data_IF_201454470548
#
_entry.id   IF_201454470548
#
_cell.length_a   1.000
_cell.length_b   1.000
_cell.length_c   1.000
_cell.angle_alpha   90.00
_cell.angle_beta   90.00
_cell.angle_gamma   90.00
#
_symmetry.space_group_name_H-M   'P 1'
#
loop_
_entity.id
_entity.type
_entity.pdbx_description
1 polymer ?
#
# COMPACT_ATOMS: atom_id res chain seq x y z
N UNK A 1 17.56 -17.26 4.58
CA UNK A 1 18.25 -15.20 5.40
C UNK A 1 18.11 -15.19 3.71
N UNK A 2 17.02 -13.79 3.84
CA UNK A 2 16.99 -12.78 3.10
C UNK A 2 18.34 -12.66 2.31
N UNK A 3 18.34 -12.47 0.96
CA UNK A 3 19.33 -11.97 0.23
C UNK A 3 19.40 -10.80 0.17
N UNK A 4 20.74 -10.47 0.70
CA UNK A 4 21.47 -9.10 1.41
C UNK A 4 21.27 -8.34 -0.10
N UNK A 5 20.38 -6.88 0.05
CA UNK A 5 20.53 -6.32 -1.61
C UNK A 5 22.22 -5.76 -1.33
N UNK A 6 22.79 -5.99 -2.68
CA UNK A 6 24.19 -5.51 -2.58
C UNK A 6 24.11 -3.92 -2.93
N UNK A 7 25.14 -3.06 -2.13
CA UNK A 7 25.18 -1.61 -2.39
C UNK A 7 25.54 -1.18 -3.91
N UNK A 8 24.40 -0.83 -4.17
CA UNK A 8 24.15 -0.30 -5.50
C UNK A 8 23.15 -0.73 -6.26
N UNK A 9 22.05 -1.59 -4.90
CA UNK A 9 20.65 -2.08 -5.92
C UNK A 9 19.59 -0.63 -5.72
N UNK A 10 18.49 -0.90 -7.27
CA UNK A 10 17.41 -0.11 -7.08
C UNK A 10 16.76 -0.17 -6.19
N UNK A 11 16.16 0.92 -5.57
CA UNK A 11 15.53 1.15 -4.36
C UNK A 11 14.26 -0.15 -4.95
N UNK A 12 13.38 -0.98 -3.89
CA UNK A 12 12.34 -1.60 -4.13
C UNK A 12 11.11 -0.52 -4.80
N UNK A 13 10.79 -1.28 -5.64
CA UNK A 13 9.85 0.10 -6.82
C UNK A 13 8.60 0.36 -5.36
N UNK A 14 8.04 -0.60 -4.53
CA UNK A 14 6.83 -0.82 -3.71
C UNK A 14 7.77 -0.88 -2.28
N UNK A 15 8.03 0.07 -1.78
CA UNK A 15 8.50 0.14 0.02
C UNK A 15 7.45 -0.36 0.63
N UNK A 16 7.53 -0.96 2.11
CA UNK A 16 5.67 -0.99 3.10
C UNK A 16 5.75 -0.01 4.14
N UNK A 17 5.02 0.34 4.50
CA UNK A 17 4.88 1.54 5.73
C UNK A 17 3.73 0.86 6.05
N UNK A 18 3.01 1.16 7.52
CA UNK A 18 2.65 0.90 7.95
C UNK A 18 1.87 2.28 8.67
N UNK A 19 0.58 2.61 7.81
CA UNK A 19 0.08 3.57 8.34
C UNK A 19 -1.00 3.65 9.80
N UNK A 20 -1.14 2.45 10.42
CA UNK A 20 -2.07 1.95 11.74
C UNK A 20 -1.24 0.91 12.52
N UNK A 21 0.17 1.41 13.07
CA UNK A 21 0.91 0.50 13.67
C UNK A 21 -0.02 -0.05 14.58
N UNK A 22 -0.36 0.70 15.62
CA UNK A 22 -1.19 0.75 16.69
C UNK A 22 -2.39 -0.65 16.90
N UNK A 23 -2.69 -0.61 15.79
CA UNK A 23 -3.67 -2.09 15.64
C UNK A 23 -3.23 -3.24 15.84
N UNK A 24 -3.79 -3.98 16.38
CA UNK A 24 -3.31 -5.42 17.32
C UNK A 24 -4.01 -6.10 15.71
N UNK A 25 -2.95 -7.44 15.33
CA UNK A 25 -3.14 -8.16 14.35
C UNK A 25 -4.50 -9.35 14.22
N UNK A 26 -5.14 -9.06 15.36
CA UNK A 26 -6.49 -9.89 15.36
C UNK A 26 -7.75 -8.50 15.39
N UNK A 27 -7.57 -7.58 15.63
CA UNK A 27 -8.68 -6.67 15.86
C UNK A 27 -8.54 -6.07 14.47
N UNK A 28 -10.15 -5.98 13.73
CA UNK A 28 -10.50 -4.93 12.71
C UNK A 28 -11.64 -4.14 13.06
N UNK A 29 -11.61 -3.15 12.82
CA UNK A 29 -12.48 -2.08 13.28
C UNK A 29 -13.25 -1.83 11.67
N UNK A 30 -14.80 -1.19 12.26
CA UNK A 30 -15.70 -0.89 11.19
C UNK A 30 -14.50 0.64 10.62
N UNK A 31 -14.10 0.89 9.59
CA UNK A 31 -13.85 2.46 8.75
C UNK A 31 -14.39 3.46 9.28
N UNK A 32 -15.71 3.41 8.81
CA UNK A 32 -16.64 4.51 9.32
C UNK A 32 -16.38 4.83 10.40
N UNK A 33 -16.51 4.04 11.52
CA UNK A 33 -16.78 4.40 13.10
C UNK A 33 -15.28 5.10 13.46
N UNK A 34 -14.27 4.18 12.76
CA UNK A 34 -12.64 4.63 12.68
C UNK A 34 -12.44 6.19 12.69
N UNK A 35 -13.00 6.48 11.03
CA UNK A 35 -13.20 7.95 10.64
C UNK A 35 -13.76 8.88 11.72
N UNK A 36 -15.13 8.60 12.54
CA UNK A 36 -15.99 9.56 13.09
C UNK A 36 -15.44 9.97 14.33
N UNK A 37 -14.29 8.58 15.14
CA UNK A 37 -14.27 8.63 16.27
C UNK A 37 -12.70 9.01 16.49
N UNK A 38 -12.15 8.94 15.42
CA UNK A 38 -10.58 9.36 15.40
C UNK A 38 -9.87 10.50 15.00
N UNK A 39 -10.71 10.82 13.60
CA UNK A 39 -10.36 12.09 12.82
C UNK A 39 -11.49 13.10 12.54
N UNK A 40 -12.66 12.67 13.29
CA UNK A 40 -13.92 13.85 13.02
C UNK A 40 -15.15 13.90 14.34
N UNK A 41 -13.68 13.24 15.32
CA UNK A 41 -14.20 14.07 16.47
C UNK A 41 -15.68 13.80 17.59
N UNK A 42 -16.23 12.22 16.76
CA UNK A 42 -17.57 12.19 16.89
C UNK A 42 -19.03 12.29 15.93
N UNK A 43 -18.27 13.39 15.14
CA UNK A 43 -19.01 14.21 14.47
C UNK A 43 -19.80 12.75 12.60
N UNK A 44 -20.69 12.50 12.53
CA UNK A 44 -21.24 11.63 11.53
C UNK A 44 -21.01 12.82 10.31
N UNK A 45 -22.05 13.61 10.69
CA UNK A 45 -21.98 14.31 9.20
C UNK A 45 -20.55 15.11 8.46
N UNK A 46 -19.51 15.24 9.43
CA UNK A 46 -18.22 15.36 8.96
C UNK A 46 -17.87 14.15 8.35
N UNK A 47 -18.29 13.11 8.57
CA UNK A 47 -18.02 11.43 8.51
C UNK A 47 -18.18 11.10 6.98
N UNK A 48 -19.16 11.60 6.66
CA UNK A 48 -20.56 11.53 5.77
C UNK A 48 -20.04 12.00 4.64
N UNK A 49 -19.36 13.39 4.51
CA UNK A 49 -18.99 14.44 3.79
C UNK A 49 -17.59 13.94 3.33
N UNK A 50 -16.91 13.41 4.31
CA UNK A 50 -15.46 12.83 3.89
C UNK A 50 -15.49 11.23 2.81
N UNK A 51 -16.58 10.39 3.02
CA UNK A 51 -16.73 9.28 2.44
C UNK A 51 -17.45 9.73 1.04
N UNK A 52 -18.34 11.11 0.73
CA UNK A 52 -18.56 11.75 -0.28
C UNK A 52 -17.90 12.27 -1.33
N UNK A 53 -16.35 12.84 -0.56
CA UNK A 53 -15.56 13.20 -0.98
C UNK A 53 -14.72 12.18 -1.81
N UNK A 54 -14.19 11.67 -0.84
CA UNK A 54 -13.40 10.43 -1.24
C UNK A 54 -14.49 9.42 -2.38
N UNK A 55 -15.44 9.04 -2.41
CA UNK A 55 -16.33 8.48 -3.51
C UNK A 55 -15.89 9.20 -5.14
N UNK A 56 -16.02 10.25 -4.48
CA UNK A 56 -15.99 11.66 -5.98
C UNK A 56 -14.76 11.33 -6.88
N UNK A 57 -13.79 11.29 -5.93
CA UNK A 57 -12.20 11.45 -6.19
C UNK A 57 -12.01 9.95 -6.93
N UNK A 58 -12.45 8.94 -6.22
CA UNK A 58 -12.24 7.64 -6.79
C UNK A 58 -13.23 7.46 -8.15
N UNK A 59 -14.14 7.69 -8.39
CA UNK A 59 -15.38 8.06 -9.78
C UNK A 59 -14.02 8.76 -10.97
N UNK A 60 -13.55 9.85 -10.60
CA UNK A 60 -12.37 10.74 -11.17
C UNK A 60 -11.46 9.88 -11.50
N UNK A 61 -11.24 8.94 -10.81
CA UNK A 61 -9.90 7.77 -11.61
C UNK A 61 -10.20 6.37 -11.91
N UNK A 62 -11.39 6.55 -11.74
CA UNK A 62 -12.76 4.35 -11.58
C UNK A 62 -11.67 3.56 -10.98
N UNK A 63 -11.56 4.57 -9.91
CA UNK A 63 -11.19 3.56 -8.34
C UNK A 63 -13.09 3.67 -7.59
N UNK A 64 -13.52 2.27 -7.48
CA UNK A 64 -14.97 2.45 -6.44
C UNK A 64 -14.75 2.52 -5.23
N UNK A 65 -14.81 3.43 -4.32
CA UNK A 65 -14.58 3.23 -2.74
C UNK A 65 -15.60 2.43 -2.20
N UNK A 66 -16.61 1.45 -2.75
CA UNK A 66 -17.73 0.84 -2.42
C UNK A 66 -17.58 0.35 -0.65
N UNK A 67 -16.18 -0.34 -0.52
CA UNK A 67 -16.02 -0.38 0.94
C UNK A 67 -16.52 0.55 1.84
N UNK A 68 -16.28 1.75 1.38
CA UNK A 68 -15.78 2.78 2.51
C UNK A 68 -17.31 3.62 2.40
N UNK A 69 -18.09 3.44 1.15
CA UNK A 69 -19.57 4.14 0.95
C UNK A 69 -20.47 3.14 1.96
N UNK A 70 -20.60 1.48 1.25
CA UNK A 70 -21.61 0.80 1.81
C UNK A 70 -21.56 0.84 3.57
N UNK A 71 -20.24 1.31 4.08
CA UNK A 71 -20.14 0.45 5.36
C UNK A 71 -19.67 -0.67 5.64
N UNK A 72 -19.25 -1.39 5.33
CA UNK A 72 -18.87 -2.42 5.37
C UNK A 72 -17.31 -2.64 5.37
N UNK A 73 -16.58 -1.67 5.20
CA UNK A 73 -15.10 -1.21 4.95
C UNK A 73 -14.65 -1.54 6.48
N UNK A 74 -13.79 -2.31 6.17
CA UNK A 74 -13.05 -3.12 7.41
C UNK A 74 -11.41 -2.53 7.71
N UNK A 75 -11.17 -1.88 8.75
CA UNK A 75 -9.84 -1.63 8.82
C UNK A 75 -8.80 -2.49 9.81
N UNK A 76 -7.54 -2.94 9.44
CA UNK A 76 -7.32 -3.83 9.93
C UNK A 76 -5.38 -3.78 9.80
N UNK A 77 -4.73 -4.71 10.47
CA UNK A 77 -3.66 -4.11 10.07
C UNK A 77 -3.04 -4.97 9.23
N UNK A 78 -2.18 -4.26 8.27
CA UNK A 78 -1.12 -4.65 6.77
C UNK A 78 -0.32 -5.27 6.78
N UNK A 79 0.71 -5.36 7.75
CA UNK A 79 1.82 -5.83 8.00
C UNK A 79 1.84 -7.62 7.43
N UNK A 80 1.37 -8.30 7.64
CA UNK A 80 1.25 -9.51 6.60
C UNK A 80 1.06 -9.26 5.04
N UNK A 81 -0.15 -8.30 4.45
CA UNK A 81 -0.30 -8.26 2.98
C UNK A 81 1.38 -7.27 3.07
N UNK A 82 1.96 -6.50 3.43
CA UNK A 82 3.32 -5.97 3.03
C UNK A 82 4.30 -7.38 2.97
N UNK A 83 4.33 -8.24 3.98
CA UNK A 83 5.50 -8.82 3.93
C UNK A 83 4.84 -10.03 2.68
N UNK A 84 3.93 -9.94 1.94
CA UNK A 84 3.76 -10.65 1.05
C UNK A 84 4.13 -9.90 -0.55
N UNK A 85 3.37 -8.83 -0.32
CA UNK A 85 4.03 -7.82 -1.50
C UNK A 85 5.63 -7.84 -1.30
N UNK A 86 6.41 -7.92 -0.36
CA UNK A 86 7.78 -7.86 -0.31
C UNK A 86 8.42 -9.15 -0.55
N UNK A 87 8.12 -9.87 -0.33
CA UNK A 87 8.67 -11.45 -0.65
C UNK A 87 7.88 -11.51 -2.00
N UNK A 88 7.23 -10.93 -2.67
CA UNK A 88 6.51 -11.88 -4.46
C UNK A 88 7.56 -10.49 -5.05
N UNK A 89 8.27 -9.30 -4.44
CA UNK A 89 8.62 -8.36 -5.27
C UNK A 89 10.35 -9.29 -4.93
N UNK A 90 10.76 -9.59 -4.14
CA UNK A 90 12.30 -9.78 -3.92
C UNK A 90 12.30 -11.39 -4.34
N UNK A 91 11.04 -12.41 -4.74
CA UNK A 91 11.10 -13.81 -5.42
C UNK A 91 10.68 -13.49 -6.39
N UNK A 92 10.04 -12.60 -7.74
CA UNK A 92 9.56 -12.67 -8.77
C UNK A 92 9.30 -11.34 -9.21
N UNK A 93 10.06 -9.97 -8.72
CA UNK A 93 10.31 -9.03 -9.27
C UNK A 93 8.96 -8.21 -9.07
N UNK A 94 9.45 -6.89 -9.65
CA UNK A 94 8.23 -5.34 -9.18
C UNK A 94 7.11 -5.77 -9.97
N UNK A 95 6.51 -6.45 -11.04
CA UNK A 95 5.98 -6.65 -11.85
C UNK A 95 4.95 -7.73 -11.68
N UNK A 96 5.11 -8.57 -11.21
CA UNK A 96 4.88 -9.53 -10.01
C UNK A 96 3.48 -8.69 -8.60
N UNK A 97 4.63 -8.40 -8.10
CA UNK A 97 4.31 -7.67 -6.72
C UNK A 97 3.27 -5.95 -7.18
N UNK A 98 3.38 -5.46 -8.28
CA UNK A 98 2.34 -4.48 -8.43
C UNK A 98 1.21 -4.84 -9.05
N UNK A 99 0.78 -6.57 -9.78
CA UNK A 99 -0.04 -6.60 -9.90
C UNK A 99 -1.08 -7.84 -8.60
N UNK A 100 -0.35 -7.85 -7.63
CA UNK A 100 -0.99 -8.44 -6.13
C UNK A 100 -0.67 -7.06 -5.40
N UNK A 101 -0.38 -5.88 -5.80
CA UNK A 101 -0.86 -4.94 -5.34
C UNK A 101 -2.15 -4.23 -5.51
N UNK A 102 -2.00 -4.02 -6.82
CA UNK A 102 -3.19 -4.17 -7.64
C UNK A 102 -4.70 -4.96 -6.87
N UNK A 103 -4.68 -6.44 -6.83
CA UNK A 103 -5.32 -6.67 -6.41
C UNK A 103 -5.67 -6.56 -4.85
N UNK A 104 -4.91 -6.48 -4.27
CA UNK A 104 -5.04 -5.49 -2.85
C UNK A 104 -6.15 -4.37 -2.74
N UNK A 105 -5.63 -3.65 -3.43
CA UNK A 105 -6.37 -2.29 -3.49
C UNK A 105 -8.21 -2.71 -4.16
N UNK A 106 -8.00 -3.51 -5.06
CA UNK A 106 -9.49 -3.88 -5.28
C UNK A 106 -10.12 -4.52 -4.39
N UNK A 107 -9.28 -5.43 -3.73
CA UNK A 107 -10.04 -6.64 -2.46
C UNK A 107 -10.25 -5.70 -1.15
N UNK A 108 -9.05 -4.42 -1.05
CA UNK A 108 -9.85 -3.31 0.47
C UNK A 108 -10.57 -3.11 0.03
N UNK A 109 -10.44 -2.05 -0.95
CA UNK A 109 -11.50 -0.61 -1.19
C UNK A 109 -12.61 -0.87 -1.58
N UNK A 110 -13.03 -2.30 -2.74
CA UNK A 110 -14.05 -1.98 -3.15
C UNK A 110 -14.92 -3.28 -2.87
N UNK A 111 -13.99 -4.69 -2.56
CA UNK A 111 -14.67 -5.61 -1.87
C UNK A 111 -14.89 -5.50 -0.91
N UNK A 112 -14.12 -5.01 0.10
CA UNK A 112 -14.27 -4.46 1.73
C UNK A 112 -13.65 -6.16 2.19
N UNK A 113 -12.68 -6.78 1.85
CA UNK A 113 -12.04 -7.64 2.45
C UNK A 113 -11.06 -7.00 3.28
N UNK A 114 -10.53 -8.50 4.19
CA UNK A 114 -9.79 -8.02 5.28
C UNK A 114 -8.05 -8.09 4.17
N UNK A 115 -7.54 -7.15 4.46
CA UNK A 115 -6.46 -7.29 3.59
C UNK A 115 -5.16 -8.18 4.01
N UNK A 116 -5.28 -8.80 5.11
CA UNK A 116 -4.12 -9.58 5.74
C UNK A 116 -4.72 -10.70 6.01
N UNK A 117 -6.10 -11.53 5.55
CA UNK A 117 -6.40 -12.56 5.70
C UNK A 117 -6.11 -14.23 4.78
N UNK A 118 -5.83 -15.15 5.10
CA UNK A 118 -4.63 -15.68 4.37
C UNK A 118 -5.75 -15.68 2.86
N UNK A 119 -6.64 -16.59 2.99
CA UNK A 119 -7.92 -16.33 1.77
C UNK A 119 -7.89 -14.88 0.83
N UNK A 120 -8.05 -13.67 1.31
CA UNK A 120 -7.26 -12.53 0.34
C UNK A 120 -6.27 -12.27 0.10
N UNK A 121 -4.97 -13.10 0.50
CA UNK A 121 -4.24 -12.37 -0.18
C UNK A 121 -3.32 -13.64 -1.14
N UNK A 122 -4.48 -15.05 -0.95
CA UNK A 122 -3.96 -16.34 -1.73
C UNK A 122 -4.64 -15.51 -3.18
N UNK A 123 -5.83 -15.21 -2.96
CA UNK A 123 -6.87 -14.89 -3.81
C UNK A 123 -6.23 -13.85 -4.91
N UNK A 124 -5.73 -12.88 -4.24
CA UNK A 124 -5.23 -11.86 -4.74
C UNK A 124 -3.56 -12.32 -5.81
N UNK A 125 -2.67 -13.62 -4.88
CA UNK A 125 -1.75 -13.57 -5.75
C UNK A 125 -1.79 -14.35 -6.92
N UNK A 126 -3.15 -15.53 -6.73
CA UNK A 126 -3.92 -16.29 -8.21
C UNK A 126 -4.07 -15.23 -9.15
N UNK A 127 -5.14 -13.87 -8.66
CA UNK A 127 -5.20 -13.00 -9.87
C UNK A 127 -4.43 -12.36 -10.20
N UNK A 128 -2.91 -11.93 -10.00
CA UNK A 128 -1.77 -11.55 -10.35
C UNK A 128 -1.40 -12.36 -11.38
N UNK A 129 -1.46 -13.78 -11.16
CA UNK A 129 -1.39 -14.77 -12.18
C UNK A 129 0.21 -16.18 -11.92
N UNK A 130 0.02 -16.53 -10.31
CA UNK A 130 0.39 -16.98 -9.40
C UNK A 130 -0.63 -18.61 -9.60
N UNK A 131 0.43 -19.80 -9.37
CA UNK A 131 -0.76 -20.95 -9.20
C UNK A 131 -1.49 -20.55 -8.10
N UNK A 132 -2.04 -21.89 -8.07
CA UNK A 132 -2.92 -21.48 -6.56
C UNK A 132 -1.66 -22.23 -5.24
N UNK A 133 -0.92 -23.45 -5.60
CA UNK A 133 -0.08 -23.81 -5.20
C UNK A 133 0.45 -22.95 -4.49
N UNK A 134 1.30 -22.38 -5.78
CA UNK A 134 2.07 -21.30 -5.29
C UNK A 134 2.14 -20.22 -4.47
N UNK A 135 0.74 -19.55 -4.69
CA UNK A 135 0.13 -18.63 -4.43
C UNK A 135 -0.08 -18.81 -2.53
N UNK A 136 -0.42 -19.56 -2.47
CA UNK A 136 -1.20 -20.85 -1.09
C UNK A 136 0.87 -20.59 -0.51
N UNK A 137 1.61 -21.11 -1.14
CA UNK A 137 3.24 -21.59 -0.64
C UNK A 137 3.41 -20.35 -0.06
N UNK A 138 3.66 -19.11 -0.98
CA UNK A 138 3.91 -17.12 -0.80
C UNK A 138 2.96 -17.04 0.66
N UNK A 139 1.63 -17.16 0.97
CA UNK A 139 0.85 -16.85 1.70
C UNK A 139 1.18 -17.49 2.91
N UNK A 140 1.41 -18.58 3.21
CA UNK A 140 1.82 -20.03 4.26
C UNK A 140 3.12 -19.32 4.87
N UNK A 141 3.99 -18.71 3.91
CA UNK A 141 5.20 -18.91 4.27
C UNK A 141 5.57 -16.91 4.33
N UNK A 142 5.09 -15.76 4.42
CA UNK A 142 4.88 -14.93 4.56
C UNK A 142 5.73 -14.30 5.94
N UNK A 143 5.99 -15.07 6.87
CA UNK A 143 6.36 -15.32 7.95
C UNK A 143 7.83 -14.69 7.90
N UNK A 144 8.30 -15.42 6.91
CA UNK A 144 9.84 -15.55 6.64
C UNK A 144 10.00 -13.88 6.38
N UNK A 145 9.23 -13.09 6.08
CA UNK A 145 9.27 -11.66 5.39
C UNK A 145 8.72 -10.63 6.88
N UNK A 146 8.39 -11.02 7.35
CA UNK A 146 7.95 -10.39 8.60
C UNK A 146 8.93 -9.27 9.23
N UNK A 147 10.38 -10.21 9.51
CA UNK A 147 11.50 -9.23 9.73
C UNK A 147 11.56 -8.13 9.16
N UNK A 148 12.48 -8.26 7.72
CA UNK A 148 12.95 -7.39 6.80
C UNK A 148 11.56 -6.27 6.48
N UNK A 149 10.44 -7.09 6.36
CA UNK A 149 9.20 -5.94 5.73
C UNK A 149 9.30 -4.98 7.23
N UNK A 150 9.31 -5.51 8.59
CA UNK A 150 9.54 -4.23 9.68
C UNK A 150 10.57 -3.77 9.87
N UNK A 151 12.09 -3.72 9.20
CA UNK A 151 13.28 -3.24 8.87
C UNK A 151 12.88 -1.81 7.90
N UNK A 152 12.47 -2.36 6.97
CA UNK A 152 12.27 -1.37 5.41
C UNK A 152 10.96 -0.17 6.14
N UNK A 153 10.01 -0.50 7.02
CA UNK A 153 8.81 0.20 7.89
C UNK A 153 9.99 1.20 8.52
N UNK A 154 10.91 0.70 9.37
CA UNK A 154 11.72 1.54 10.11
C UNK A 154 12.72 2.49 9.52
N UNK A 155 13.01 1.95 8.20
CA UNK A 155 13.84 2.88 7.20
C UNK A 155 13.49 3.59 6.97
N UNK A 156 11.88 3.57 6.04
CA UNK A 156 11.42 4.73 5.57
C UNK A 156 10.88 5.62 6.86
N UNK A 157 10.22 5.07 7.82
CA UNK A 157 10.17 6.54 9.02
C UNK A 157 11.78 7.10 9.44
N UNK A 158 12.75 6.50 9.47
CA UNK A 158 14.13 7.41 9.63
C UNK A 158 14.49 7.80 8.39
N UNK A 159 13.83 7.92 7.32
CA UNK A 159 14.39 8.44 6.06
C UNK A 159 13.10 9.84 6.24
N UNK A 160 12.45 9.96 7.27
CA UNK A 160 11.78 11.45 6.98
C UNK A 160 10.17 10.73 6.18
N UNK A 161 9.98 9.32 5.90
CA UNK A 161 8.76 9.30 5.45
C UNK A 161 7.11 9.02 6.89
N UNK A 162 6.43 10.12 6.62
CA UNK A 162 5.37 10.30 7.75
C UNK A 162 4.17 9.77 7.16
N UNK A 163 3.89 9.76 5.70
CA UNK A 163 2.49 9.76 5.05
C UNK A 163 2.55 9.04 3.63
N UNK A 164 1.62 8.78 3.36
CA UNK A 164 1.54 7.87 2.02
C UNK A 164 0.47 8.53 1.27
N UNK A 165 0.31 8.08 -0.32
CA UNK A 165 1.95 7.76 -1.11
C UNK A 165 2.77 9.26 -1.02
N UNK A 166 3.94 8.32 -0.91
CA UNK A 166 5.20 9.38 -0.84
C UNK A 166 6.14 8.56 -1.95
N UNK A 167 6.21 9.21 -2.94
CA UNK A 167 7.26 9.14 -4.01
C UNK A 167 8.05 9.53 -4.10
N UNK A 168 9.45 8.86 -4.48
CA UNK A 168 10.79 9.54 -4.05
C UNK A 168 10.99 9.08 -5.78
N UNK A 169 11.62 10.45 -6.92
CA UNK A 169 12.38 10.51 -8.24
C UNK A 169 13.41 10.67 -7.98
N UNK A 170 14.54 9.63 -8.01
CA UNK A 170 16.16 9.20 -8.07
C UNK A 170 16.35 10.34 -9.24
N UNK A 171 17.47 11.50 -8.98
CA UNK A 171 17.94 11.89 -9.82
C UNK A 171 19.10 12.20 -9.54
N UNK A 172 20.15 12.64 -10.85
CA UNK A 172 21.92 12.84 -10.96
C UNK A 172 21.96 13.92 -9.65
N UNK A 173 21.53 14.52 -9.86
CA UNK A 173 22.29 16.07 -9.03
C UNK A 173 21.18 16.02 -7.44
N UNK A 174 20.06 16.07 -7.68
CA UNK A 174 19.33 16.03 -6.55
C UNK A 174 18.11 14.93 -6.93
N UNK A 175 17.24 14.27 -5.77
CA UNK A 175 16.44 13.40 -5.80
C UNK A 175 14.65 14.36 -5.47
N UNK A 176 13.58 13.71 -6.31
CA UNK A 176 12.84 15.10 -6.07
C UNK A 176 11.64 13.91 -4.89
N UNK A 177 11.17 15.05 -4.04
CA UNK A 177 10.01 13.76 -3.34
C UNK A 177 8.78 14.69 -3.65
N UNK A 178 7.75 13.79 -3.71
CA UNK A 178 6.51 13.55 -3.65
C UNK A 178 5.38 13.65 -3.15
N UNK A 179 5.03 14.06 -2.32
CA UNK A 179 4.08 13.26 -0.83
C UNK A 179 2.31 13.88 -1.73
N UNK A 180 1.66 13.12 -1.12
CA UNK A 180 0.16 13.29 -1.36
C UNK A 180 -0.04 12.33 -2.53
N UNK A 181 -1.20 12.30 -2.78
CA UNK A 181 -1.80 12.04 -4.13
C UNK A 181 -1.35 12.94 -5.08
N UNK A 182 -0.74 13.38 -5.36
CA UNK A 182 -0.62 14.61 -6.65
C UNK A 182 -1.45 14.32 -8.13
N UNK A 183 -1.26 14.95 -9.21
CA UNK A 183 -1.96 14.75 -10.32
C UNK A 183 -0.61 14.31 -11.23
N UNK A 184 -1.20 14.45 -12.31
CA UNK A 184 -0.39 13.86 -13.28
C UNK A 184 0.51 14.82 -13.70
N UNK A 185 0.41 16.23 -13.72
CA UNK A 185 1.02 17.13 -14.49
C UNK A 185 1.93 17.58 -13.25
N UNK A 186 1.94 17.41 -12.25
CA UNK A 186 2.92 17.27 -11.27
C UNK A 186 3.97 16.61 -11.48
N UNK A 187 3.49 14.97 -11.27
CA UNK A 187 4.77 13.62 -11.93
C UNK A 187 5.08 14.64 -13.26
N UNK A 188 4.44 14.73 -13.93
CA UNK A 188 4.94 15.06 -15.34
C UNK A 188 6.42 16.10 -15.22
N UNK A 189 5.84 17.02 -14.17
CA UNK A 189 7.19 18.51 -14.23
C UNK A 189 8.20 17.96 -13.36
N UNK A 190 8.08 16.91 -12.77
CA UNK A 190 8.77 16.02 -11.32
C UNK A 190 9.83 15.60 -12.73
N UNK A 191 8.99 14.27 -13.30
CA UNK A 191 9.94 13.71 -14.00
C UNK A 191 10.80 14.26 -15.50
N UNK A 192 10.42 15.54 -15.71
CA UNK A 192 10.94 16.47 -17.06
C UNK A 192 12.24 17.17 -16.27
N UNK A 193 11.79 17.68 -14.92
CA UNK A 193 13.21 18.33 -14.18
C UNK A 193 14.06 17.27 -13.98
N UNK A 194 13.94 15.76 -13.46
CA UNK A 194 14.89 15.06 -13.45
C UNK A 194 15.32 14.79 -14.62
N UNK A 195 15.10 15.17 -15.76
CA UNK A 195 15.14 14.08 -17.06
C UNK A 195 16.41 15.84 -17.43
N UNK A 196 16.07 17.20 -17.46
CA UNK A 196 16.91 18.07 -17.51
C UNK A 196 18.06 18.23 -16.55
N UNK A 197 17.62 17.62 -15.42
CA UNK A 197 19.25 17.68 -14.32
C UNK A 197 19.97 16.75 -14.83
N UNK A 198 19.36 15.75 -15.46
CA UNK A 198 20.53 13.95 -15.31
C UNK A 198 21.66 14.71 -16.84
N UNK A 199 20.97 15.56 -18.08
CA UNK A 199 22.10 16.20 -19.26
C UNK A 199 23.71 16.41 -17.89
#
# INVERSE_FOLDING_TARGET
MPPRTPSGSRLPLFTPTNSIPTLLWSQSINVFDWYRDNKFSGSEEKTRMFITLMAQYGADVNISFSALTSGTGIMANTLDAHAVIQKVQGEKGSEMAGRVLDGLYTAYFEEGKHPSHADTLVDVCVQAGMSEEEAKETVDNRGDWTAETKRLIREQIGEGVDSVPTVRIEGRRRDLTLVGAKSVEDYVKAFVTIAKESR
#
